data_IF_128846630490
#
_entry.id   IF_128846630490
#
_cell.length_a   1.000
_cell.length_b   1.000
_cell.length_c   1.000
_cell.angle_alpha   90.00
_cell.angle_beta   90.00
_cell.angle_gamma   90.00
#
_symmetry.space_group_name_H-M   'P 1'
#
loop_
_entity.id
_entity.type
_entity.pdbx_description
1 polymer ?
#
# COMPACT_ATOMS: atom_id res chain seq x y z
N UNK A 1 -22.39 -48.92 -64.32
CA UNK A 1 -22.44 -47.31 -64.38
C UNK A 1 -21.25 -46.80 -63.45
N UNK A 2 -20.06 -47.33 -63.84
CA UNK A 2 -18.90 -45.97 -63.73
C UNK A 2 -18.34 -45.99 -62.12
N UNK A 3 -17.97 -46.27 -61.37
CA UNK A 3 -16.26 -47.14 -61.37
C UNK A 3 -15.06 -46.07 -61.66
N UNK A 4 -14.18 -45.64 -60.93
CA UNK A 4 -12.54 -45.52 -61.23
C UNK A 4 -12.52 -45.41 -59.48
N UNK A 5 -11.22 -46.14 -58.68
CA UNK A 5 -10.71 -46.77 -59.23
C UNK A 5 -8.81 -46.31 -59.30
N UNK A 6 -7.99 -46.73 -58.02
CA UNK A 6 -6.82 -47.42 -58.18
C UNK A 6 -5.86 -46.18 -58.51
N UNK A 7 -4.96 -45.35 -57.46
CA UNK A 7 -3.17 -46.13 -57.58
C UNK A 7 -2.77 -45.96 -56.13
N UNK A 8 -1.74 -46.75 -55.89
CA UNK A 8 -0.78 -46.66 -55.32
C UNK A 8 0.67 -45.99 -55.11
N UNK A 9 0.94 -45.74 -54.16
CA UNK A 9 2.47 -45.14 -54.78
C UNK A 9 3.30 -45.73 -53.77
N UNK A 10 4.40 -46.26 -53.37
CA UNK A 10 5.01 -47.07 -52.34
C UNK A 10 6.41 -45.68 -52.30
N UNK A 11 7.11 -45.59 -51.26
CA UNK A 11 8.30 -45.73 -51.44
C UNK A 11 8.70 -45.86 -49.42
N UNK A 12 9.19 -46.71 -49.13
CA UNK A 12 10.32 -47.06 -48.15
C UNK A 12 11.81 -47.25 -48.79
N UNK A 13 12.34 -46.62 -47.29
CA UNK A 13 13.81 -46.78 -47.57
C UNK A 13 13.94 -46.44 -45.53
N UNK A 14 13.92 -47.44 -44.78
CA UNK A 14 15.39 -48.00 -44.22
C UNK A 14 15.40 -47.20 -43.12
N UNK A 15 15.52 -47.42 -42.08
CA UNK A 15 16.01 -48.18 -40.79
C UNK A 15 17.33 -47.41 -40.04
N UNK A 16 17.16 -47.25 -38.42
CA UNK A 16 17.19 -48.51 -37.30
C UNK A 16 17.62 -47.62 -36.28
N UNK A 17 16.59 -48.07 -35.26
CA UNK A 17 17.52 -48.31 -33.90
C UNK A 17 16.78 -48.67 -32.57
N UNK A 18 16.45 -50.13 -32.45
CA UNK A 18 16.54 -50.71 -31.32
C UNK A 18 15.37 -50.18 -29.93
N UNK A 19 14.76 -51.45 -29.73
CA UNK A 19 13.60 -51.98 -28.55
C UNK A 19 14.30 -51.50 -27.33
N UNK A 20 13.68 -51.22 -26.24
CA UNK A 20 13.33 -52.33 -24.86
C UNK A 20 12.30 -51.72 -24.14
N UNK A 21 11.31 -52.17 -23.68
CA UNK A 21 10.60 -52.06 -22.70
C UNK A 21 10.87 -51.10 -21.45
N UNK A 22 10.05 -50.03 -20.88
CA UNK A 22 9.18 -50.06 -19.65
C UNK A 22 8.26 -49.54 -19.34
N UNK A 23 7.40 -50.26 -18.27
CA UNK A 23 6.33 -50.26 -17.72
C UNK A 23 6.16 -48.60 -17.45
N UNK A 24 5.47 -48.00 -17.49
CA UNK A 24 4.99 -46.64 -17.16
C UNK A 24 4.03 -46.47 -16.39
N UNK A 25 4.60 -46.86 -15.16
CA UNK A 25 4.07 -46.47 -13.73
C UNK A 25 3.73 -44.26 -13.66
N UNK A 26 2.25 -44.59 -13.59
CA UNK A 26 1.93 -43.37 -13.30
C UNK A 26 1.91 -42.50 -12.37
N UNK A 27 2.91 -41.66 -12.62
CA UNK A 27 3.41 -40.87 -11.74
C UNK A 27 2.34 -39.41 -11.83
N UNK A 28 1.80 -39.60 -10.79
CA UNK A 28 0.76 -38.59 -10.37
C UNK A 28 2.27 -37.40 -9.79
N UNK A 29 1.87 -36.59 -10.90
CA UNK A 29 2.59 -35.53 -10.90
C UNK A 29 1.25 -34.24 -9.09
N UNK A 30 2.41 -34.27 -8.64
CA UNK A 30 1.28 -33.49 -7.41
C UNK A 30 1.80 -31.76 -7.99
N UNK A 31 0.41 -31.16 -8.41
CA UNK A 31 0.41 -29.85 -8.73
C UNK A 31 0.70 -29.18 -7.12
N UNK A 32 2.03 -28.71 -7.37
CA UNK A 32 2.78 -28.05 -6.42
C UNK A 32 1.55 -26.37 -6.04
N UNK A 33 0.77 -27.13 -5.01
CA UNK A 33 0.02 -25.50 -4.98
C UNK A 33 0.97 -24.33 -4.16
N UNK A 34 1.17 -23.19 -4.91
CA UNK A 34 1.80 -22.23 -4.29
C UNK A 34 1.45 -22.03 -2.77
N UNK A 35 2.43 -21.37 -2.04
CA UNK A 35 2.38 -21.00 -1.06
C UNK A 35 1.69 -19.86 -0.49
N UNK A 36 0.95 -19.94 0.47
CA UNK A 36 -0.23 -18.98 0.14
C UNK A 36 -0.06 -18.53 2.05
N UNK A 37 -0.76 -17.28 2.47
CA UNK A 37 -0.58 -16.49 3.72
C UNK A 37 -2.28 -16.24 3.45
N UNK A 38 -3.58 -16.53 3.60
CA UNK A 38 -4.84 -15.91 3.97
C UNK A 38 -5.09 -15.08 5.22
N UNK A 39 -5.28 -13.28 5.34
CA UNK A 39 -5.14 -13.24 6.53
C UNK A 39 -6.82 -12.64 6.61
N UNK A 40 -7.71 -12.94 7.56
CA UNK A 40 -9.24 -12.00 7.99
C UNK A 40 -8.99 -11.73 9.42
N UNK A 41 -9.34 -10.03 9.42
CA UNK A 41 -9.65 -9.60 10.38
C UNK A 41 -11.36 -9.42 11.41
N UNK A 42 -11.61 -10.41 11.70
CA UNK A 42 -12.94 -10.28 12.56
C UNK A 42 -13.25 -9.82 13.85
N UNK A 43 -14.71 -10.11 14.14
CA UNK A 43 -15.12 -10.12 15.69
C UNK A 43 -14.49 -8.83 16.64
N UNK A 44 -14.70 -7.67 16.58
CA UNK A 44 -14.44 -6.61 17.06
C UNK A 44 -15.01 -6.65 18.15
N UNK A 45 -13.91 -6.54 19.45
CA UNK A 45 -14.07 -6.77 20.96
C UNK A 45 -13.83 -5.50 21.64
N UNK A 46 -14.71 -5.01 22.25
CA UNK A 46 -14.48 -3.68 23.18
C UNK A 46 -13.74 -4.53 24.68
N UNK A 47 -12.15 -4.26 25.13
CA UNK A 47 -11.48 -4.57 26.39
C UNK A 47 -11.40 -3.51 27.32
N UNK A 48 -11.10 -3.89 28.46
CA UNK A 48 -10.61 -2.74 29.81
C UNK A 48 -9.39 -3.28 29.82
N UNK A 49 -8.98 -2.48 29.80
CA UNK A 49 -7.04 -2.30 30.37
C UNK A 49 -6.98 -2.92 31.80
N UNK A 50 -7.09 -4.31 32.59
CA UNK A 50 -7.21 -4.17 34.13
C UNK A 50 -5.71 -4.12 34.63
N UNK A 51 -5.16 -3.51 34.66
CA UNK A 51 -3.61 -3.27 34.25
C UNK A 51 -4.06 -2.00 36.06
N UNK A 52 -3.72 -2.27 37.29
CA UNK A 52 -3.93 -1.70 38.68
C UNK A 52 -3.63 -0.46 38.68
N UNK A 53 -4.92 0.48 37.58
CA UNK A 53 -4.77 1.34 38.06
C UNK A 53 -5.87 2.36 38.61
N UNK A 54 -5.67 2.85 39.77
CA UNK A 54 -6.30 2.96 41.01
C UNK A 54 -7.11 4.56 40.96
N UNK A 55 -7.09 4.79 39.17
CA UNK A 55 -8.13 5.98 38.53
C UNK A 55 -9.36 5.12 38.31
N UNK A 56 -10.71 5.66 38.42
CA UNK A 56 -11.83 5.11 38.16
C UNK A 56 -11.81 5.78 36.69
N UNK A 57 -12.30 4.79 35.72
CA UNK A 57 -11.68 5.01 33.86
C UNK A 57 -10.94 4.75 33.26
N UNK A 58 -10.04 3.63 33.45
CA UNK A 58 -9.46 2.56 33.02
C UNK A 58 -9.52 2.78 31.26
N UNK A 59 -8.28 2.69 30.37
CA UNK A 59 -8.60 2.84 29.00
C UNK A 59 -8.61 1.36 28.42
N UNK A 60 -10.54 1.77 27.58
CA UNK A 60 -10.68 1.00 26.97
C UNK A 60 -10.35 0.89 25.32
N UNK A 61 -9.86 -0.40 25.02
CA UNK A 61 -9.73 -0.13 23.28
C UNK A 61 -10.47 -1.38 22.88
N UNK A 62 -10.09 -1.41 21.48
CA UNK A 62 -10.78 -2.42 20.48
C UNK A 62 -9.44 -3.42 20.35
N UNK A 63 -9.83 -4.70 20.34
CA UNK A 63 -8.95 -6.20 19.87
C UNK A 63 -10.00 -6.38 19.11
N UNK A 64 -8.89 -7.04 17.76
CA UNK A 64 -10.00 -7.57 16.61
C UNK A 64 -9.59 -9.60 16.52
N UNK A 65 -9.91 -10.26 16.16
CA UNK A 65 -9.28 -11.38 15.90
C UNK A 65 -9.18 -11.62 14.48
N UNK A 66 -7.70 -11.57 14.13
CA UNK A 66 -6.91 -11.88 13.55
C UNK A 66 -6.71 -13.54 13.30
N UNK A 67 -7.82 -14.08 12.03
CA UNK A 67 -7.45 -15.67 11.55
C UNK A 67 -6.61 -15.66 10.39
N UNK A 68 -5.75 -16.94 10.79
CA UNK A 68 -4.12 -16.90 9.31
C UNK A 68 -4.95 -18.23 9.02
N UNK A 69 -5.12 -18.88 7.37
CA UNK A 69 -4.58 -19.57 7.31
C UNK A 69 -3.67 -19.45 6.25
N UNK A 70 -2.71 -21.07 6.18
CA UNK A 70 -1.61 -20.88 5.43
C UNK A 70 -1.23 -22.58 4.96
N UNK A 71 -0.75 -22.90 3.86
CA UNK A 71 -0.02 -24.11 3.49
C UNK A 71 1.50 -24.45 3.98
N UNK A 72 2.28 -22.89 4.63
CA UNK A 72 3.46 -22.73 4.94
C UNK A 72 4.01 -23.73 5.78
N UNK A 73 5.05 -24.60 6.05
CA UNK A 73 4.78 -25.72 7.19
C UNK A 73 5.49 -24.84 8.24
N UNK A 74 6.05 -23.60 8.18
CA UNK A 74 7.05 -22.87 8.77
C UNK A 74 6.33 -22.49 10.12
N UNK A 75 4.67 -22.32 9.48
CA UNK A 75 3.48 -21.92 10.57
C UNK A 75 3.12 -22.91 11.62
N UNK A 76 3.57 -24.46 11.33
CA UNK A 76 3.27 -25.07 12.42
C UNK A 76 1.70 -25.65 12.23
N UNK A 77 0.61 -24.51 12.22
CA UNK A 77 -0.80 -25.01 11.62
C UNK A 77 -1.07 -24.25 10.45
N UNK A 78 -2.46 -25.01 9.90
CA UNK A 78 -2.81 -24.70 8.67
C UNK A 78 -3.59 -23.62 8.91
N UNK A 79 -4.63 -23.40 10.12
CA UNK A 79 -5.36 -22.29 10.87
C UNK A 79 -5.13 -21.88 12.01
N UNK A 80 -4.87 -21.04 12.55
CA UNK A 80 -4.84 -20.31 13.65
C UNK A 80 -5.32 -18.72 13.94
N UNK A 81 -5.75 -18.74 15.07
CA UNK A 81 -6.32 -17.03 15.33
C UNK A 81 -5.47 -16.45 16.63
N UNK A 82 -5.04 -14.72 16.55
CA UNK A 82 -4.65 -14.25 17.75
C UNK A 82 -5.50 -13.51 18.20
N UNK A 83 -5.69 -12.38 19.24
CA UNK A 83 -6.48 -11.08 19.39
C UNK A 83 -5.10 -10.20 19.46
N UNK A 84 -5.44 -9.07 18.93
CA UNK A 84 -4.26 -7.80 18.60
C UNK A 84 -5.28 -6.68 19.11
N UNK A 85 -4.71 -5.36 19.24
CA UNK A 85 -5.01 -4.49 19.11
C UNK A 85 -4.76 -3.49 18.35
N UNK A 86 -5.15 -2.21 18.20
CA UNK A 86 -4.33 -1.36 17.23
C UNK A 86 -3.23 -0.77 17.40
N UNK A 87 -2.68 -0.52 19.14
CA UNK A 87 -1.52 -0.77 19.11
C UNK A 87 -0.16 -1.56 18.86
N UNK A 88 -0.80 -3.30 19.06
CA UNK A 88 -0.40 -4.26 18.17
C UNK A 88 0.62 -4.14 16.85
N UNK A 89 -0.27 -3.36 16.45
CA UNK A 89 0.12 -3.36 14.71
C UNK A 89 0.77 -2.51 14.74
N UNK A 90 1.03 -1.21 15.20
CA UNK A 90 1.48 -0.43 15.60
C UNK A 90 3.52 -0.87 15.77
N UNK A 91 3.13 -1.26 16.57
CA UNK A 91 4.44 -1.94 17.19
C UNK A 91 4.98 -3.14 16.47
N UNK A 92 4.57 -4.04 15.67
CA UNK A 92 4.59 -4.23 14.15
C UNK A 92 5.20 -4.08 13.36
N UNK A 93 4.52 -2.82 12.84
CA UNK A 93 4.91 -1.80 11.62
C UNK A 93 6.12 -1.22 12.01
N UNK A 94 6.18 -0.31 13.25
CA UNK A 94 7.49 0.17 13.53
C UNK A 94 8.82 -0.30 13.40
N UNK A 95 8.53 -1.67 14.13
CA UNK A 95 9.50 -3.27 13.77
C UNK A 95 9.89 -3.17 12.39
N UNK A 96 8.93 -3.55 11.26
CA UNK A 96 9.31 -3.90 10.14
C UNK A 96 10.10 -3.02 9.56
N UNK A 97 9.80 -1.75 9.48
CA UNK A 97 10.36 -0.56 9.69
C UNK A 97 11.97 -0.30 9.82
N UNK A 98 12.21 -0.82 11.03
CA UNK A 98 13.40 -0.78 11.26
C UNK A 98 14.14 -2.15 11.01
N UNK A 99 13.55 -3.23 11.04
CA UNK A 99 14.14 -4.38 10.16
C UNK A 99 14.77 -4.42 9.05
N UNK A 100 13.68 -4.03 8.42
CA UNK A 100 13.82 -4.25 6.89
C UNK A 100 13.69 -3.05 6.12
N UNK A 101 14.75 -1.49 6.70
CA UNK A 101 14.93 -0.99 5.82
C UNK A 101 15.08 -0.85 3.94
N UNK A 102 14.84 0.16 3.46
CA UNK A 102 14.96 0.18 1.87
C UNK A 102 14.14 -0.47 1.36
N UNK A 103 13.39 -1.28 1.87
CA UNK A 103 12.20 -2.14 1.45
C UNK A 103 10.85 -1.27 1.25
N UNK A 104 10.00 -1.38 0.37
CA UNK A 104 8.90 -0.71 0.66
C UNK A 104 7.28 -1.38 1.22
N UNK A 105 7.32 -1.27 2.23
CA UNK A 105 6.18 -2.27 3.27
C UNK A 105 5.20 -1.28 3.43
N UNK A 106 4.36 -1.85 2.75
CA UNK A 106 3.07 -1.29 3.07
C UNK A 106 2.78 -0.67 3.99
N UNK A 107 2.36 1.10 3.81
CA UNK A 107 1.98 1.96 5.31
C UNK A 107 0.75 1.29 5.43
N UNK A 108 1.23 1.36 7.34
CA UNK A 108 -0.29 1.09 8.22
C UNK A 108 -1.60 2.30 8.25
N UNK A 109 -2.31 1.65 8.28
CA UNK A 109 -3.80 2.88 8.22
C UNK A 109 -3.61 3.47 9.60
N UNK A 110 -4.12 4.77 9.58
CA UNK A 110 -3.76 5.81 10.41
C UNK A 110 -4.19 5.62 11.56
N UNK A 111 -3.63 6.40 12.14
CA UNK A 111 -4.23 6.79 14.27
C UNK A 111 -5.53 7.49 13.73
N UNK A 112 -6.57 7.18 13.01
CA UNK A 112 -7.46 8.38 12.94
C UNK A 112 -8.17 9.09 14.05
N UNK A 113 -7.43 9.40 14.92
CA UNK A 113 -8.54 9.55 16.41
C UNK A 113 -9.66 11.12 15.90
N UNK A 114 -9.45 11.57 14.95
CA UNK A 114 -10.24 12.79 14.92
C UNK A 114 -11.36 12.00 14.55
N UNK A 115 -11.30 10.94 13.74
CA UNK A 115 -12.59 10.10 12.66
C UNK A 115 -13.43 9.23 13.99
N UNK A 116 -12.40 8.74 14.89
CA UNK A 116 -13.33 8.11 16.21
C UNK A 116 -14.14 8.95 17.04
N UNK A 117 -13.51 10.15 16.98
CA UNK A 117 -15.11 11.34 17.43
C UNK A 117 -15.91 11.56 16.22
N UNK A 118 -15.74 11.78 15.62
CA UNK A 118 -16.65 12.86 14.76
C UNK A 118 -17.64 11.20 13.93
N UNK A 119 -17.29 10.45 13.80
CA UNK A 119 -18.11 8.97 13.50
C UNK A 119 -18.83 8.30 14.49
N UNK A 120 -19.93 7.31 14.06
CA UNK A 120 -20.51 6.48 15.06
C UNK A 120 -19.60 5.52 15.19
N UNK A 121 -19.61 5.20 16.09
CA UNK A 121 -18.58 4.23 17.13
C UNK A 121 -18.24 2.67 16.38
N UNK A 122 -19.81 2.22 15.96
CA UNK A 122 -19.50 1.24 15.39
C UNK A 122 -18.98 0.97 14.13
N UNK A 123 -19.03 2.00 13.24
CA UNK A 123 -18.72 2.24 11.40
C UNK A 123 -17.05 2.65 11.67
N UNK A 124 -16.28 3.72 12.68
CA UNK A 124 -15.46 3.79 12.79
C UNK A 124 -14.35 1.99 13.50
N UNK A 125 -15.08 1.38 14.14
CA UNK A 125 -14.56 -0.02 14.40
C UNK A 125 -14.16 -0.98 12.89
N UNK A 126 -15.41 -0.91 12.28
CA UNK A 126 -15.82 -1.69 11.52
C UNK A 126 -15.11 -1.56 10.48
N UNK A 127 -14.59 0.26 9.57
CA UNK A 127 -13.51 0.96 9.11
C UNK A 127 -12.23 0.33 9.46
N UNK A 128 -11.67 0.78 10.49
CA UNK A 128 -10.52 0.03 11.34
C UNK A 128 -10.34 -1.45 11.04
N UNK A 129 -11.09 -2.04 10.92
CA UNK A 129 -11.10 -3.93 11.13
C UNK A 129 -10.96 -4.02 9.50
N UNK A 130 -11.37 -2.94 8.67
CA UNK A 130 -11.47 -3.20 6.94
C UNK A 130 -9.94 -2.83 6.68
N UNK A 131 -9.54 -1.99 7.23
CA UNK A 131 -8.25 -1.14 6.85
C UNK A 131 -7.19 -2.13 7.86
N UNK A 132 -7.29 -2.93 9.00
CA UNK A 132 -6.39 -3.65 9.04
C UNK A 132 -6.20 -4.98 8.58
N UNK A 133 -7.43 -5.06 7.97
CA UNK A 133 -7.08 -6.91 7.45
C UNK A 133 -6.43 -6.51 5.69
N UNK A 134 -6.49 -5.35 5.20
CA UNK A 134 -6.28 -5.04 3.95
C UNK A 134 -4.21 -4.57 4.07
N UNK A 135 -3.81 -3.91 5.37
CA UNK A 135 -2.84 -4.27 5.67
C UNK A 135 -1.98 -5.51 5.87
N UNK A 136 -2.83 -6.15 7.05
CA UNK A 136 -2.08 -7.48 6.54
C UNK A 136 -2.06 -8.42 5.66
N UNK A 137 -3.08 -8.05 4.94
CA UNK A 137 -2.80 -9.10 3.34
C UNK A 137 -1.71 -8.62 2.20
N UNK A 138 -1.97 -7.30 2.50
CA UNK A 138 -0.48 -6.60 1.84
C UNK A 138 1.20 -6.95 2.14
N UNK A 139 1.45 -6.83 3.72
CA UNK A 139 2.61 -7.74 4.36
C UNK A 139 2.32 -9.40 3.74
N UNK A 140 1.42 -9.86 4.33
CA UNK A 140 1.55 -11.41 3.70
C UNK A 140 1.90 -11.75 1.81
N UNK A 141 1.42 -10.56 1.38
CA UNK A 141 1.48 -10.73 -0.19
C UNK A 141 3.39 -9.94 -0.71
N UNK A 142 3.51 -9.65 0.14
CA UNK A 142 5.17 -8.86 -0.31
C UNK A 142 6.01 -9.81 0.27
N UNK A 143 7.10 -10.15 -0.36
CA UNK A 143 7.64 -11.65 -0.36
C UNK A 143 8.77 -11.58 0.00
N UNK A 144 9.73 -10.62 0.87
CA UNK A 144 10.18 -10.89 2.23
C UNK A 144 9.22 -10.47 3.24
N UNK A 145 8.96 -9.48 3.74
CA UNK A 145 8.28 -9.42 4.46
C UNK A 145 7.33 -10.67 5.03
N UNK A 146 6.63 -10.90 3.93
CA UNK A 146 5.63 -12.42 4.22
C UNK A 146 6.26 -13.52 5.26
N UNK A 147 8.19 -13.71 5.26
CA UNK A 147 8.61 -14.53 5.82
C UNK A 147 9.23 -13.68 7.22
N UNK A 148 9.02 -12.73 7.25
CA UNK A 148 9.33 -12.19 8.57
C UNK A 148 9.07 -12.42 9.66
N UNK A 149 10.37 -12.57 10.85
CA UNK A 149 10.10 -13.21 11.99
C UNK A 149 9.35 -12.07 12.64
N UNK A 150 9.41 -10.89 12.98
CA UNK A 150 7.85 -10.03 13.37
C UNK A 150 6.57 -10.39 12.83
N UNK A 151 6.23 -10.78 11.53
CA UNK A 151 4.64 -10.76 10.95
C UNK A 151 4.18 -12.33 11.56
N UNK A 152 5.62 -13.05 11.61
CA UNK A 152 5.28 -14.40 12.34
C UNK A 152 5.30 -14.24 13.43
N UNK A 153 5.43 -14.04 14.58
CA UNK A 153 5.54 -13.29 15.94
C UNK A 153 4.25 -13.09 15.77
N UNK A 154 3.88 -11.71 15.37
CA UNK A 154 2.79 -11.06 15.71
C UNK A 154 1.33 -12.13 14.79
N UNK A 155 1.46 -12.66 14.15
CA UNK A 155 0.15 -13.74 13.67
C UNK A 155 0.48 -14.57 14.70
N UNK A 156 1.33 -15.28 15.39
CA UNK A 156 1.12 -16.79 15.78
C UNK A 156 0.77 -16.40 17.92
N UNK A 157 1.91 -15.37 18.57
CA UNK A 157 2.08 -15.72 20.03
C UNK A 157 0.89 -15.09 20.84
N UNK A 158 0.02 -15.52 21.20
CA UNK A 158 -1.03 -15.06 22.11
C UNK A 158 -0.41 -14.28 23.11
N UNK A 159 -1.24 -13.31 23.45
CA UNK A 159 -0.49 -12.18 24.42
C UNK A 159 -0.15 -10.85 24.20
N UNK A 160 0.90 -10.88 25.32
CA UNK A 160 2.02 -9.49 25.25
C UNK A 160 3.00 -9.98 24.46
N UNK A 161 2.76 -9.02 22.90
CA UNK A 161 4.07 -9.08 21.73
C UNK A 161 5.58 -9.19 23.00
N UNK A 162 6.54 -9.84 22.87
CA UNK A 162 7.94 -9.94 22.57
C UNK A 162 8.63 -8.81 22.20
N UNK A 163 7.91 -7.95 20.90
CA UNK A 163 8.89 -7.45 20.29
C UNK A 163 8.83 -6.09 21.27
N UNK A 164 9.92 -5.41 21.20
CA UNK A 164 9.99 -4.14 22.08
C UNK A 164 9.52 -3.03 21.31
N UNK A 165 9.14 -2.23 21.89
CA UNK A 165 8.51 -1.01 21.41
C UNK A 165 9.86 0.14 21.18
N UNK A 166 9.93 -0.09 19.47
CA UNK A 166 10.97 0.95 19.15
C UNK A 166 10.81 2.28 19.71
N UNK A 167 12.01 3.14 19.20
CA UNK A 167 11.84 4.64 19.50
C UNK A 167 11.96 5.17 18.16
N UNK A 168 10.68 6.29 18.20
CA UNK A 168 9.65 6.40 17.18
C UNK A 168 10.66 7.02 15.84
N UNK A 169 9.62 6.42 14.80
CA UNK A 169 10.43 7.08 13.85
C UNK A 169 10.85 8.29 13.56
N UNK A 170 10.27 8.96 14.01
CA UNK A 170 10.85 11.08 14.12
C UNK A 170 12.28 11.06 14.85
N UNK A 171 12.48 10.29 15.94
CA UNK A 171 13.90 10.14 16.58
C UNK A 171 14.36 9.34 15.65
N UNK A 172 14.44 8.23 14.81
CA UNK A 172 14.90 7.65 14.02
C UNK A 172 16.15 8.63 13.08
N UNK A 173 15.54 9.50 12.67
CA UNK A 173 16.05 10.51 11.88
C UNK A 173 16.56 11.66 12.19
N UNK A 174 16.73 11.29 13.66
CA UNK A 174 17.37 11.93 14.41
C UNK A 174 18.57 10.95 15.35
N UNK A 175 18.50 9.62 15.21
CA UNK A 175 19.01 8.55 15.56
C UNK A 175 20.39 8.58 14.90
N UNK A 176 19.76 8.40 13.42
CA UNK A 176 21.20 8.06 12.57
C UNK A 176 22.81 9.20 12.76
N UNK A 177 22.54 10.34 13.64
CA UNK A 177 23.21 11.21 13.89
C UNK A 177 23.30 10.92 15.46
N UNK A 178 22.75 9.96 16.45
CA UNK A 178 22.77 9.74 18.08
C UNK A 178 23.70 8.84 18.24
N UNK A 179 24.37 8.13 17.79
CA UNK A 179 26.02 7.51 18.71
C UNK A 179 26.99 7.98 18.64
N UNK A 180 26.54 9.33 18.57
CA UNK A 180 27.95 10.27 19.25
C UNK A 180 27.72 10.22 20.78
N UNK A 181 29.44 10.22 21.31
CA UNK A 181 29.67 10.26 22.71
C UNK A 181 29.03 10.98 23.63
N UNK A 182 28.36 11.31 24.75
CA UNK A 182 27.33 11.83 25.47
C UNK A 182 28.38 13.33 26.15
N UNK A 183 29.68 13.30 25.79
CA UNK A 183 29.90 14.35 26.51
C UNK A 183 31.04 15.68 25.83
N UNK A 184 29.97 16.02 24.77
CA UNK A 184 30.31 17.17 23.69
C UNK A 184 29.41 18.22 23.84
N UNK A 185 28.20 18.08 24.10
CA UNK A 185 26.90 19.70 24.13
C UNK A 185 26.67 19.64 25.49
N UNK A 186 26.58 20.93 26.26
CA UNK A 186 26.39 21.20 27.04
C UNK A 186 24.67 21.77 26.79
N UNK A 187 24.29 21.72 28.58
CA UNK A 187 23.16 22.00 28.52
C UNK A 187 22.08 22.51 28.06
N UNK A 188 20.91 22.84 27.62
CA UNK A 188 19.82 23.19 27.80
C UNK A 188 18.44 22.23 27.58
N UNK A 189 17.71 22.19 28.76
CA UNK A 189 16.26 21.73 28.56
C UNK A 189 15.32 22.48 28.13
N UNK A 190 14.60 21.75 26.98
CA UNK A 190 13.02 22.16 26.87
C UNK A 190 12.07 21.15 26.35
N UNK A 191 11.65 20.30 27.03
CA UNK A 191 9.85 19.92 26.28
C UNK A 191 9.14 20.72 25.81
N UNK A 192 8.38 20.93 24.63
CA UNK A 192 7.22 21.53 24.48
C UNK A 192 6.37 20.62 23.74
N UNK A 193 4.78 20.16 24.19
CA UNK A 193 4.18 19.36 23.29
C UNK A 193 3.53 20.20 22.63
N UNK A 194 2.77 19.93 21.71
CA UNK A 194 2.20 20.43 20.42
C UNK A 194 0.56 19.92 20.19
N UNK A 195 0.05 20.79 21.45
CA UNK A 195 -1.60 20.96 20.74
C UNK A 195 -2.01 21.47 19.47
N UNK A 196 -2.97 20.87 18.75
CA UNK A 196 -4.23 21.24 17.97
C UNK A 196 -3.80 21.91 16.67
N UNK A 197 -4.09 21.07 15.69
CA UNK A 197 -4.69 21.93 14.62
C UNK A 197 -5.65 21.14 14.10
N UNK A 198 -7.01 21.18 14.29
CA UNK A 198 -8.39 20.74 13.97
C UNK A 198 -8.90 21.20 12.60
N UNK A 199 -9.26 20.48 11.68
CA UNK A 199 -10.07 20.51 10.58
C UNK A 199 -10.75 19.53 10.20
N UNK A 200 -12.06 18.79 9.78
CA UNK A 200 -12.40 17.55 9.57
C UNK A 200 -12.24 16.95 8.12
N UNK A 201 -12.08 15.95 7.82
CA UNK A 201 -12.93 15.13 6.66
C UNK A 201 -13.77 14.04 6.83
N UNK A 202 -14.77 13.84 6.08
CA UNK A 202 -15.38 12.82 6.12
C UNK A 202 -15.19 11.91 5.00
N UNK A 203 -14.73 10.73 4.93
CA UNK A 203 -14.79 9.58 3.86
C UNK A 203 -14.48 9.59 2.82
N UNK A 204 -13.18 8.87 1.89
CA UNK A 204 -12.62 8.31 0.89
C UNK A 204 -11.90 9.37 0.51
N UNK A 205 -12.21 10.61 0.68
CA UNK A 205 -12.14 12.20 -0.34
C UNK A 205 -11.18 13.11 0.40
N UNK A 206 -9.78 12.14 1.16
CA UNK A 206 -9.07 12.90 1.89
C UNK A 206 -7.88 12.42 2.05
N UNK A 207 -7.29 11.09 1.38
CA UNK A 207 -6.11 11.43 0.67
C UNK A 207 -5.09 11.62 0.44
N UNK A 208 -5.82 12.35 -0.11
CA UNK A 208 -4.94 13.98 -1.63
C UNK A 208 -4.68 14.75 -0.59
N UNK A 209 -5.26 15.11 0.67
CA UNK A 209 -4.97 16.01 1.88
C UNK A 209 -4.08 15.34 2.58
N UNK A 210 -4.13 14.59 3.13
CA UNK A 210 -3.03 13.65 4.19
C UNK A 210 -1.69 13.73 2.87
N UNK A 211 -1.64 13.29 1.70
CA UNK A 211 -0.66 13.54 0.99
C UNK A 211 0.38 15.08 0.54
N UNK A 212 -1.02 15.85 0.69
CA UNK A 212 -0.33 17.58 0.72
C UNK A 212 0.16 17.73 1.74
N UNK A 213 -0.49 17.20 3.01
CA UNK A 213 0.20 17.69 4.73
C UNK A 213 1.20 16.61 4.31
N UNK A 214 1.52 15.21 4.42
CA UNK A 214 2.75 15.01 4.48
C UNK A 214 3.32 15.50 3.46
N UNK A 215 3.37 15.45 2.44
CA UNK A 215 4.33 16.81 1.71
C UNK A 215 4.97 18.03 2.02
N UNK A 216 3.86 18.84 2.63
CA UNK A 216 4.00 19.92 4.01
C UNK A 216 4.80 19.37 5.16
N UNK A 217 5.09 17.93 5.56
CA UNK A 217 5.53 17.88 6.66
C UNK A 217 6.86 17.70 6.44
N UNK A 218 7.12 17.18 5.83
CA UNK A 218 8.57 16.30 4.62
C UNK A 218 9.41 18.33 4.50
N UNK A 219 8.83 18.58 3.48
CA UNK A 219 8.76 19.91 3.41
C UNK A 219 9.29 20.91 4.26
N UNK A 220 8.66 21.10 5.45
CA UNK A 220 9.10 21.97 6.72
C UNK A 220 9.55 21.80 7.47
N UNK A 221 10.47 20.42 7.84
CA UNK A 221 11.49 19.88 8.87
C UNK A 221 12.65 20.08 8.18
N UNK A 222 12.95 21.02 7.02
CA UNK A 222 14.14 21.24 6.47
C UNK A 222 14.91 23.00 7.29
N UNK A 223 14.56 23.04 8.13
CA UNK A 223 14.94 24.42 9.29
C UNK A 223 16.11 23.78 10.09
N UNK A 224 16.66 23.11 10.04
CA UNK A 224 17.69 23.08 10.89
C UNK A 224 18.99 22.10 10.00
N UNK A 225 20.05 23.39 9.72
CA UNK A 225 21.26 23.28 8.89
C UNK A 225 22.11 21.48 9.14
N UNK A 226 21.36 20.64 8.41
CA UNK A 226 22.29 19.65 8.13
C UNK A 226 22.78 19.69 6.91
N UNK A 227 24.25 18.88 7.25
CA UNK A 227 25.17 18.99 5.72
C UNK A 227 24.65 18.33 4.79
N UNK A 228 24.73 19.22 3.54
CA UNK A 228 24.14 18.43 2.42
C UNK A 228 24.53 16.97 2.16
N UNK A 229 23.78 16.11 2.00
CA UNK A 229 23.66 14.71 1.53
C UNK A 229 24.19 14.80 0.05
N UNK A 230 25.28 14.37 -0.06
CA UNK A 230 25.57 14.90 -1.57
C UNK A 230 25.40 13.04 -2.45
N UNK A 231 24.01 13.18 -3.00
CA UNK A 231 24.21 11.40 -3.34
C UNK A 231 24.18 11.66 -4.96
N UNK A 232 25.53 11.13 -5.31
CA UNK A 232 26.20 11.27 -6.49
C UNK A 232 25.83 9.98 -7.60
N UNK A 233 24.98 8.93 -6.76
CA UNK A 233 24.53 8.21 -7.90
C UNK A 233 23.52 8.44 -9.15
N UNK A 234 23.66 8.65 -9.99
CA UNK A 234 22.90 9.33 -11.17
C UNK A 234 21.78 8.55 -11.41
N UNK A 235 22.10 7.16 -11.45
CA UNK A 235 20.97 6.25 -11.73
C UNK A 235 19.58 6.19 -10.65
N UNK A 236 20.19 6.61 -9.07
CA UNK A 236 19.18 6.54 -8.64
C UNK A 236 18.15 7.95 -8.65
N UNK A 237 18.77 8.95 -8.86
CA UNK A 237 18.50 10.33 -9.05
C UNK A 237 17.22 10.51 -10.36
N UNK A 238 17.97 9.66 -11.22
CA UNK A 238 16.79 9.58 -12.68
C UNK A 238 15.50 8.71 -11.72
N UNK A 239 16.40 7.38 -11.21
CA UNK A 239 14.57 6.74 -10.81
C UNK A 239 13.91 7.53 -9.85
N UNK A 240 14.49 8.41 -9.03
CA UNK A 240 13.80 9.09 -7.89
C UNK A 240 13.00 10.08 -8.76
N UNK A 241 13.48 11.06 -9.45
CA UNK A 241 12.70 12.19 -9.99
C UNK A 241 11.69 11.04 -11.52
N UNK A 242 12.15 9.72 -11.87
CA UNK A 242 10.80 8.58 -12.51
C UNK A 242 9.59 9.01 -11.30
N UNK A 243 9.92 8.19 -9.80
CA UNK A 243 9.19 7.93 -9.73
C UNK A 243 8.43 9.39 -8.97
N UNK A 244 8.63 10.76 -8.71
CA UNK A 244 7.98 11.89 -8.34
C UNK A 244 6.58 11.68 -9.42
N UNK A 245 7.20 11.71 -11.03
CA UNK A 245 6.67 12.37 -11.97
C UNK A 245 5.48 10.76 -11.92
N UNK A 246 5.53 9.77 -11.78
CA UNK A 246 4.75 8.96 -12.02
C UNK A 246 3.61 9.49 -10.63
N UNK A 247 4.46 9.71 -9.57
CA UNK A 247 3.23 10.32 -8.27
C UNK A 247 2.02 11.10 -8.58
N UNK A 248 2.89 12.09 -9.68
CA UNK A 248 1.88 13.54 -10.12
C UNK A 248 1.10 12.91 -10.68
N UNK A 249 1.08 11.63 -11.55
CA UNK A 249 0.61 11.16 -12.93
C UNK A 249 -0.62 10.36 -12.20
N UNK A 250 -0.01 9.55 -10.97
CA UNK A 250 -1.40 8.86 -10.69
C UNK A 250 -2.25 9.50 -9.40
N UNK A 251 -1.94 10.71 -9.13
CA UNK A 251 -2.22 11.99 -8.25
C UNK A 251 -3.59 12.42 -9.27
N UNK A 252 -3.01 12.91 -10.68
CA UNK A 252 -3.64 13.55 -11.23
C UNK A 252 -4.74 12.29 -12.04
N UNK A 253 -4.52 10.98 -11.62
CA UNK A 253 -5.32 10.31 -12.25
C UNK A 253 -6.69 9.98 -11.55
N UNK A 254 -5.97 9.50 -10.30
CA UNK A 254 -7.00 9.63 -9.21
C UNK A 254 -8.06 10.97 -9.41
N UNK A 255 -7.80 11.84 -9.43
CA UNK A 255 -8.71 13.53 -9.23
C UNK A 255 -9.77 13.04 -10.13
N UNK A 256 -9.22 12.20 -11.75
CA UNK A 256 -10.33 12.60 -12.41
C UNK A 256 -11.29 10.87 -12.70
N UNK A 257 -10.95 10.35 -11.77
CA UNK A 257 -11.44 9.02 -11.54
C UNK A 257 -12.78 9.36 -10.40
N UNK A 258 -12.30 10.12 -9.30
CA UNK A 258 -13.32 10.57 -8.33
C UNK A 258 -14.16 11.47 -9.22
N UNK A 259 -14.03 12.66 -10.34
CA UNK A 259 -14.30 13.53 -11.22
C UNK A 259 -15.63 12.48 -12.15
N UNK A 260 -15.05 11.07 -12.21
CA UNK A 260 -16.33 10.26 -13.09
C UNK A 260 -16.95 9.01 -12.17
N UNK A 261 -16.34 8.90 -11.01
CA UNK A 261 -17.48 8.24 -10.20
C UNK A 261 -18.88 9.38 -9.74
N UNK A 262 -18.36 10.58 -9.33
CA UNK A 262 -19.30 11.73 -9.02
C UNK A 262 -20.13 11.87 -10.62
N UNK A 263 -20.04 11.82 -11.30
CA UNK A 263 -20.54 11.73 -12.48
C UNK A 263 -21.32 10.98 -12.71
N UNK A 264 -21.23 9.36 -12.17
CA UNK A 264 -21.98 8.09 -12.64
C UNK A 264 -22.76 8.38 -10.94
N UNK A 265 -22.85 8.75 -10.75
CA UNK A 265 -23.52 8.79 -9.30
C UNK A 265 -24.54 10.06 -9.39
N UNK A 266 -24.34 10.63 -10.20
CA UNK A 266 -24.78 11.84 -10.90
C UNK A 266 -26.30 11.55 -11.21
N UNK A 267 -25.68 10.94 -12.44
CA UNK A 267 -26.63 10.24 -13.51
C UNK A 267 -27.27 9.08 -13.06
N UNK A 268 -27.33 8.15 -12.04
CA UNK A 268 -27.52 7.37 -11.44
C UNK A 268 -28.94 7.69 -10.68
N UNK A 269 -28.72 8.95 -9.98
CA UNK A 269 -29.78 10.25 -9.46
C UNK A 269 -30.59 10.77 -10.05
N UNK A 270 -30.34 11.27 -11.07
CA UNK A 270 -31.25 12.03 -11.80
C UNK A 270 -32.10 10.99 -12.81
N UNK A 271 -31.58 9.64 -13.35
CA UNK A 271 -32.38 8.94 -13.61
C UNK A 271 -33.42 8.38 -12.70
N UNK A 272 -33.22 8.40 -11.79
CA UNK A 272 -34.17 7.54 -10.52
C UNK A 272 -35.15 8.94 -9.99
N UNK A 273 -34.71 9.96 -10.02
CA UNK A 273 -35.83 11.59 -10.18
C UNK A 273 -36.63 11.25 -11.11
N UNK A 274 -36.25 11.15 -12.87
CA UNK A 274 -36.95 11.04 -13.91
C UNK A 274 -37.90 10.44 -13.52
N UNK A 275 -37.50 9.12 -13.35
CA UNK A 275 -38.71 7.31 -13.32
C UNK A 275 -39.47 8.16 -12.28
N UNK A 276 -39.62 8.57 -10.98
CA UNK A 276 -40.29 8.38 -10.10
C UNK A 276 -41.32 9.88 -10.98
N UNK A 277 -40.62 10.77 -11.19
CA UNK A 277 -41.65 11.89 -11.98
C UNK A 277 -42.72 11.41 -13.05
N UNK A 278 -42.00 10.72 -13.78
CA UNK A 278 -43.54 10.00 -14.76
C UNK A 278 -44.06 8.99 -13.78
N UNK A 279 -43.51 8.00 -13.14
CA UNK A 279 -44.66 7.73 -11.98
C UNK A 279 -45.75 8.22 -11.39
N UNK A 280 -45.12 9.33 -10.92
CA UNK A 280 -46.57 10.55 -10.29
C UNK A 280 -47.18 11.08 -11.64
N UNK A 281 -46.79 11.61 -12.60
CA UNK A 281 -47.53 11.88 -13.93
C UNK A 281 -48.27 10.39 -14.62
N UNK A 282 -47.83 9.25 -14.48
CA UNK A 282 -48.69 8.25 -15.06
C UNK A 282 -50.05 7.92 -13.90
N UNK A 283 -49.70 8.33 -12.50
CA UNK A 283 -50.81 8.05 -11.29
C UNK A 283 -51.65 9.25 -11.59
N UNK A 284 -51.36 10.49 -12.13
CA UNK A 284 -52.61 11.31 -12.21
C UNK A 284 -53.12 11.32 -13.62
N UNK A 285 -52.68 10.73 -14.76
CA UNK A 285 -53.57 10.17 -15.88
C UNK A 285 -54.05 9.01 -15.53
N UNK A 286 -54.37 8.52 -15.17
CA UNK A 286 -54.92 7.20 -14.96
C UNK A 286 -56.19 7.84 -14.17
N UNK A 287 -55.76 8.72 -12.97
CA UNK A 287 -56.65 9.19 -12.24
C UNK A 287 -57.86 10.58 -13.08
N UNK A 288 -57.55 11.03 -13.30
CA UNK A 288 -58.36 11.89 -14.59
C UNK A 288 -58.31 11.36 -15.76
N UNK A 289 -58.55 10.03 -16.53
CA UNK A 289 -58.69 9.02 -17.77
C UNK A 289 -59.78 8.94 -17.96
N UNK A 290 -60.92 9.87 -18.82
CA UNK A 290 -62.29 10.20 -19.15
C UNK A 290 -61.87 9.35 -20.69
N UNK A 291 -60.80 9.24 -21.36
CA UNK A 291 -60.65 8.46 -22.76
C UNK A 291 -59.31 7.46 -22.64
N UNK A 292 -59.77 6.38 -23.69
CA UNK A 292 -58.95 5.60 -23.68
C UNK A 292 -57.69 5.85 -24.10
N UNK A 293 -57.44 6.70 -24.97
CA UNK A 293 -55.93 7.09 -25.29
C UNK A 293 -55.21 7.71 -24.47
N UNK A 294 -55.59 8.56 -23.33
CA UNK A 294 -54.90 9.00 -22.40
C UNK A 294 -54.66 7.76 -21.11
N UNK A 295 -55.76 6.49 -21.28
CA UNK A 295 -55.00 5.06 -20.36
C UNK A 295 -54.29 4.81 -21.21
N UNK A 296 -53.97 4.41 -22.57
CA UNK A 296 -52.94 3.99 -23.40
C UNK A 296 -51.34 4.93 -23.14
N UNK A 297 -51.38 6.06 -23.23
CA UNK A 297 -50.19 6.97 -22.79
C UNK A 297 -49.94 7.03 -21.44
N UNK A 298 -50.82 6.70 -20.45
CA UNK A 298 -50.47 6.76 -18.91
C UNK A 298 -49.34 5.08 -19.22
N UNK A 299 -49.99 4.01 -19.78
CA UNK A 299 -49.36 2.47 -19.78
C UNK A 299 -47.68 2.70 -20.29
N UNK A 300 -48.16 3.55 -21.52
CA UNK A 300 -46.14 4.01 -22.06
C UNK A 300 -45.72 4.52 -21.16
N UNK A 301 -46.15 6.02 -20.37
CA UNK A 301 -45.65 6.61 -19.74
C UNK A 301 -44.71 5.74 -18.21
N UNK A 302 -45.59 4.78 -18.08
CA UNK A 302 -45.99 4.16 -17.13
C UNK A 302 -44.67 2.99 -17.44
N UNK A 303 -44.20 2.58 -18.58
CA UNK A 303 -42.99 1.83 -18.63
C UNK A 303 -41.83 2.68 -19.25
N UNK A 304 -42.00 3.71 -19.58
CA UNK A 304 -40.80 4.61 -19.60
C UNK A 304 -40.70 4.92 -18.22
N UNK A 305 -41.07 4.92 -16.99
CA UNK A 305 -40.82 5.27 -15.57
C UNK A 305 -39.92 4.20 -15.31
N UNK A 306 -40.48 2.67 -15.47
CA UNK A 306 -39.83 1.74 -14.85
C UNK A 306 -38.73 1.30 -15.64
N UNK A 307 -38.82 2.21 -16.86
CA UNK A 307 -37.40 2.14 -17.44
C UNK A 307 -36.36 2.74 -17.08
N UNK A 308 -36.76 3.94 -16.78
CA UNK A 308 -35.65 4.88 -16.24
C UNK A 308 -35.04 4.62 -14.21
N UNK A 309 -36.40 4.24 -14.20
CA UNK A 309 -35.88 3.01 -12.44
C UNK A 309 -34.84 2.23 -12.71
N UNK A 310 -34.97 1.62 -13.61
CA UNK A 310 -34.15 0.44 -14.03
C UNK A 310 -32.93 0.58 -14.57
N UNK A 311 -32.82 1.90 -15.13
CA UNK A 311 -31.44 1.91 -16.16
C UNK A 311 -30.74 2.72 -14.44
N UNK A 312 -31.55 3.66 -13.80
CA UNK A 312 -30.85 4.50 -12.43
C UNK A 312 -29.71 2.80 -11.20
N UNK A 313 -30.92 1.98 -11.21
CA UNK A 313 -30.48 1.14 -10.84
C UNK A 313 -28.81 0.39 -11.03
N UNK A 314 -29.19 0.36 -12.22
CA UNK A 314 -27.97 -0.18 -12.98
C UNK A 314 -26.49 0.65 -13.09
N UNK A 315 -26.80 2.32 -13.14
CA UNK A 315 -25.90 3.25 -12.69
C UNK A 315 -25.20 3.45 -11.64
N UNK A 316 -26.04 3.05 -10.52
CA UNK A 316 -25.33 2.88 -8.90
C UNK A 316 -24.58 1.54 -9.08
N UNK A 317 -25.39 0.36 -9.42
CA UNK A 317 -24.34 -0.85 -9.54
C UNK A 317 -23.10 -0.73 -10.53
N UNK A 318 -22.76 -0.14 -11.61
CA UNK A 318 -21.94 0.39 -12.05
C UNK A 318 -20.80 1.23 -11.54
N UNK A 319 -21.80 2.16 -10.78
CA UNK A 319 -20.88 3.47 -9.94
C UNK A 319 -19.91 2.25 -8.84
N UNK A 320 -20.18 1.47 -8.11
CA UNK A 320 -20.10 0.96 -6.94
C UNK A 320 -18.90 0.24 -7.76
N UNK A 321 -18.79 -0.71 -8.69
CA UNK A 321 -17.57 -1.34 -9.29
C UNK A 321 -17.00 -0.54 -9.79
N UNK A 322 -17.15 0.67 -10.62
CA UNK A 322 -15.86 1.73 -10.87
C UNK A 322 -14.97 2.51 -9.68
N UNK A 323 -15.50 2.50 -8.43
CA UNK A 323 -15.00 2.64 -7.49
C UNK A 323 -14.25 1.53 -6.76
N UNK A 324 -14.55 0.49 -7.06
CA UNK A 324 -13.79 -0.95 -6.81
C UNK A 324 -12.48 -1.23 -7.45
N UNK A 325 -12.70 -0.41 -9.02
CA UNK A 325 -11.52 -0.69 -9.59
C UNK A 325 -10.44 0.26 -9.88
N UNK A 326 -11.12 1.23 -9.07
CA UNK A 326 -10.48 2.35 -9.66
C UNK A 326 -9.24 3.10 -7.85
N UNK A 327 -10.35 2.11 -7.08
CA UNK A 327 -9.30 2.01 -5.60
C UNK A 327 -7.84 1.24 -5.92
N UNK A 328 -7.72 0.85 -7.17
CA UNK A 328 -6.00 0.15 -7.17
C UNK A 328 -4.82 1.88 -7.23
N UNK A 329 -5.68 3.09 -7.66
CA UNK A 329 -4.95 4.11 -8.04
C UNK A 329 -4.97 4.74 -6.48
N UNK A 330 -5.70 4.83 -5.51
CA UNK A 330 -5.46 5.48 -4.06
C UNK A 330 -4.50 4.39 -3.50
N UNK A 331 -4.59 3.07 -3.55
CA UNK A 331 -3.40 2.08 -3.39
C UNK A 331 -2.07 2.72 -3.54
N UNK A 332 -2.23 2.83 -4.98
CA UNK A 332 -0.53 3.15 -5.05
C UNK A 332 -0.19 4.71 -4.67
N UNK A 333 -0.78 5.76 -4.59
CA UNK A 333 -0.50 6.62 -3.48
C UNK A 333 -0.22 6.12 -2.09
N UNK A 334 -0.98 5.01 -1.56
CA UNK A 334 -0.26 5.06 -0.30
C UNK A 334 0.65 3.73 -0.66
N UNK A 335 1.47 3.41 -1.63
CA UNK A 335 2.53 2.44 -1.65
C UNK A 335 3.52 4.08 -1.74
N UNK A 336 3.39 4.91 -2.23
CA UNK A 336 4.12 6.33 -2.84
C UNK A 336 4.64 6.51 -0.94
N UNK A 337 4.30 6.32 0.07
CA UNK A 337 4.59 6.60 1.08
C UNK A 337 5.90 5.71 1.73
N UNK A 338 5.26 4.35 1.35
CA UNK A 338 6.85 3.63 1.88
C UNK A 338 7.87 3.61 0.77
N UNK A 339 7.83 3.85 -0.72
CA UNK A 339 9.07 4.50 -1.52
C UNK A 339 9.63 5.61 -1.21
N UNK A 340 8.92 6.64 -0.62
CA UNK A 340 9.66 7.71 0.31
C UNK A 340 10.69 7.51 1.41
N UNK A 341 10.01 6.93 1.99
CA UNK A 341 10.18 5.98 3.41
C UNK A 341 11.74 5.43 3.38
N UNK A 342 11.47 4.22 1.93
CA UNK A 342 12.70 3.55 1.93
C UNK A 342 14.27 4.77 0.83
N UNK A 343 13.33 5.44 0.49
CA UNK A 343 14.47 6.67 0.05
C UNK A 343 14.63 7.39 0.81
N UNK A 344 14.31 7.87 1.90
CA UNK A 344 14.99 8.55 3.28
C UNK A 344 15.94 7.29 3.95
N UNK A 345 15.47 6.16 4.12
CA UNK A 345 16.50 5.45 4.72
C UNK A 345 17.98 5.10 4.10
N UNK A 346 17.66 5.80 2.71
CA UNK A 346 19.08 5.22 2.00
C UNK A 346 19.47 6.81 1.71
N UNK A 347 18.63 7.72 2.30
CA UNK A 347 19.78 9.09 2.41
C UNK A 347 20.12 9.36 3.37
N UNK A 348 19.89 8.85 4.64
CA UNK A 348 20.15 8.94 5.92
C UNK A 348 21.30 7.56 5.88
N UNK A 349 21.53 6.72 5.75
CA UNK A 349 22.52 5.78 5.78
C UNK A 349 23.83 6.39 4.85
N UNK A 350 23.50 6.67 3.59
CA UNK A 350 24.19 7.47 2.81
C UNK A 350 24.92 8.58 3.62
N UNK A 351 24.04 9.66 4.26
CA UNK A 351 24.89 10.90 5.27
C UNK A 351 25.77 9.77 6.24
N UNK A 352 25.32 9.12 7.07
CA UNK A 352 26.21 8.11 7.73
C UNK A 352 27.56 8.10 7.42
N UNK A 353 27.45 7.13 6.31
CA UNK A 353 28.83 7.21 5.73
C UNK A 353 29.55 8.44 5.21
N UNK A 354 29.15 9.43 4.63
CA UNK A 354 29.96 10.51 4.37
C UNK A 354 29.98 11.37 5.90
N UNK A 355 29.53 10.96 6.95
CA UNK A 355 30.01 11.82 8.37
C UNK A 355 31.11 11.24 8.62
N UNK A 356 31.33 9.70 8.49
CA UNK A 356 32.33 8.71 9.72
C UNK A 356 33.45 8.98 8.10
N UNK A 357 33.50 9.50 6.79
CA UNK A 357 34.52 9.36 6.07
C UNK A 357 34.95 10.50 6.07
N UNK A 358 34.66 11.99 6.53
CA UNK A 358 34.92 12.82 7.29
C UNK A 358 35.70 13.19 8.54
N UNK A 359 34.92 12.40 9.48
CA UNK A 359 35.81 12.59 10.65
C UNK A 359 36.95 11.58 10.74
N UNK A 360 37.52 10.58 9.80
CA UNK A 360 38.17 9.92 9.51
C UNK A 360 39.72 10.42 8.64
N UNK A 361 38.77 11.39 7.74
CA UNK A 361 39.60 12.28 7.49
C UNK A 361 40.78 13.65 8.35
N UNK A 362 39.67 13.94 9.22
CA UNK A 362 39.87 14.91 10.42
C UNK A 362 40.66 14.31 11.23
N UNK A 363 40.30 12.80 11.91
CA UNK A 363 41.48 11.86 12.30
C UNK A 363 42.86 11.86 11.85
N UNK A 364 42.89 11.76 10.62
CA UNK A 364 44.00 11.19 10.18
C UNK A 364 45.22 12.21 9.60
N UNK A 365 44.47 13.60 9.73
CA UNK A 365 45.44 14.62 9.68
C UNK A 365 45.79 15.11 10.93
N UNK A 366 45.19 14.90 11.96
CA UNK A 366 45.53 15.56 13.41
C UNK A 366 46.69 14.23 13.54
N UNK A 367 46.11 12.98 13.59
CA UNK A 367 47.62 11.87 13.63
C UNK A 367 48.48 11.95 12.80
N UNK A 368 48.76 12.60 11.87
CA UNK A 368 49.82 13.37 11.23
C UNK A 368 50.53 14.25 11.53
N UNK A 369 50.01 15.53 12.12
CA UNK A 369 50.19 16.43 12.28
C UNK A 369 51.19 16.27 13.65
N UNK A 370 50.70 15.62 14.68
CA UNK A 370 51.05 14.83 15.93
C UNK A 370 52.25 14.26 15.76
N UNK A 371 52.03 13.39 14.49
CA UNK A 371 53.68 12.65 14.60
C UNK A 371 54.90 13.37 13.64
N UNK A 372 54.45 14.40 12.83
CA UNK A 372 55.25 15.27 12.46
C UNK A 372 55.41 16.46 13.40
N UNK A 373 54.80 16.88 14.41
CA UNK A 373 55.57 16.93 15.69
C UNK A 373 56.31 16.49 16.49
N UNK A 374 56.20 15.48 16.96
CA UNK A 374 57.10 14.40 17.70
C UNK A 374 58.12 13.73 16.93
N UNK A 375 58.65 13.48 15.52
CA UNK A 375 59.56 13.43 15.10
C UNK A 375 60.62 14.25 15.21
N UNK A 376 60.44 15.89 15.57
CA UNK A 376 61.33 16.67 15.46
C UNK A 376 62.18 16.96 16.89
N UNK A 377 61.32 16.17 18.07
CA UNK A 377 62.29 16.19 19.17
C UNK A 377 62.61 14.80 19.39
N UNK A 378 64.56 15.20 19.72
CA UNK A 378 65.18 13.33 19.59
C UNK A 378 65.04 13.12 21.26
N UNK A 379 64.85 11.95 21.58
CA UNK A 379 64.27 11.64 22.86
C UNK A 379 62.98 11.29 22.79
N UNK A 380 62.20 11.07 22.22
CA UNK A 380 60.54 11.18 22.31
C UNK A 380 59.83 11.32 23.49
N UNK A 381 59.03 12.62 23.54
CA UNK A 381 57.83 12.25 24.79
C UNK A 381 57.40 11.23 24.69
N UNK A 382 57.28 10.30 26.09
CA UNK A 382 56.44 9.36 26.17
C UNK A 382 54.59 9.81 26.27
N UNK A 383 54.24 10.54 26.86
CA UNK A 383 53.52 11.43 26.66
C UNK A 383 52.53 11.33 25.24
N UNK A 384 53.68 12.08 24.12
CA UNK A 384 53.19 12.27 22.77
C UNK A 384 52.71 10.82 22.22
N UNK A 385 53.68 9.89 22.55
CA UNK A 385 53.96 8.51 21.65
C UNK A 385 52.68 7.68 22.15
N UNK A 386 52.16 8.12 23.44
CA UNK A 386 51.25 7.26 23.97
C UNK A 386 49.26 7.86 23.35
N UNK A 387 49.94 9.63 23.31
CA UNK A 387 48.45 10.30 22.67
C UNK A 387 48.51 9.79 20.91
N UNK A 388 49.31 9.58 20.63
CA UNK A 388 49.24 8.95 18.72
C UNK A 388 48.46 7.50 18.88
N UNK A 389 49.35 6.25 19.77
CA UNK A 389 48.88 5.23 20.07
C UNK A 389 47.25 5.52 20.52
N UNK A 390 46.64 6.28 21.24
CA UNK A 390 45.06 6.66 21.23
C UNK A 390 44.17 7.19 20.44
N UNK A 391 45.16 7.76 19.77
CA UNK A 391 44.26 8.28 18.33
C UNK A 391 43.92 7.42 16.82
N UNK A 392 45.53 6.55 16.81
CA UNK A 392 45.25 5.35 16.00
C UNK A 392 44.51 4.49 16.84
N UNK A 393 44.40 3.89 17.58
CA UNK A 393 43.05 3.47 18.82
C UNK A 393 41.43 4.30 18.08
N UNK A 394 41.14 5.22 17.88
CA UNK A 394 40.43 5.96 17.50
C UNK A 394 39.96 6.25 16.28
N UNK A 395 41.20 6.03 15.17
CA UNK A 395 40.85 5.86 14.12
C UNK A 395 40.66 4.72 13.44
N UNK A 396 41.19 3.47 13.93
CA UNK A 396 40.70 2.02 13.82
C UNK A 396 39.25 1.79 14.33
N UNK A 397 38.92 2.18 15.03
CA UNK A 397 37.33 1.98 15.99
C UNK A 397 36.77 2.63 14.86
N UNK A 398 37.14 3.91 14.28
CA UNK A 398 36.00 4.76 13.44
C UNK A 398 35.75 4.17 12.01
N UNK A 399 36.86 3.36 11.29
CA UNK A 399 37.67 2.88 10.24
C UNK A 399 36.42 1.56 9.96
N UNK A 400 36.46 0.76 11.14
CA UNK A 400 35.56 -0.71 11.76
C UNK A 400 34.00 0.31 11.43
N UNK A 401 34.13 1.41 11.99
CA UNK A 401 32.72 1.75 11.94
C UNK A 401 31.71 2.46 10.70
N UNK A 402 33.02 3.16 9.91
CA UNK A 402 32.56 3.26 8.52
C UNK A 402 32.42 2.03 8.10
N UNK A 403 33.21 1.16 7.85
CA UNK A 403 32.80 -0.31 6.94
C UNK A 403 31.82 -0.61 7.23
N UNK A 404 30.92 -0.89 9.07
CA UNK A 404 29.78 -1.27 8.59
C UNK A 404 28.94 -0.54 8.09
N UNK A 405 29.11 1.14 7.99
CA UNK A 405 28.11 1.94 7.71
C UNK A 405 27.46 1.99 6.18
N UNK A 406 28.86 1.70 5.72
CA UNK A 406 29.21 1.49 4.24
C UNK A 406 28.08 -0.39 3.53
N UNK A 407 28.77 -1.21 4.21
CA UNK A 407 27.80 -2.39 3.98
C UNK A 407 26.41 -2.30 4.51
N UNK A 408 25.88 -1.32 5.29
CA UNK A 408 24.45 -0.95 5.47
C UNK A 408 23.95 -0.10 4.63
N UNK A 409 24.60 0.70 4.07
CA UNK A 409 24.45 1.35 2.97
C UNK A 409 24.08 0.76 1.57
N UNK A 410 25.16 0.02 1.18
CA UNK A 410 25.23 -1.12 -0.12
C UNK A 410 23.85 -2.24 0.52
N UNK A 411 23.72 -2.74 1.33
CA UNK A 411 22.14 -3.19 1.49
C UNK A 411 21.31 -2.71 1.25
N UNK A 412 20.98 -1.38 1.90
CA UNK A 412 19.80 -0.36 1.76
C UNK A 412 19.27 -0.33 0.18
N UNK A 413 20.92 0.00 -0.68
CA UNK A 413 20.89 0.47 -1.86
C UNK A 413 20.30 -0.61 -3.05
N UNK A 414 20.92 -2.15 -2.41
CA UNK A 414 20.28 -3.44 -3.15
C UNK A 414 18.57 -3.19 -2.74
N UNK A 415 18.53 -3.25 -1.97
CA UNK A 415 17.11 -3.43 -1.49
C UNK A 415 16.04 -2.48 -2.59
N UNK A 416 16.33 -1.03 -2.10
CA UNK A 416 15.70 -0.29 -3.47
C UNK A 416 15.47 -0.96 -4.49
N UNK A 417 16.74 -1.03 -5.18
CA UNK A 417 17.01 -1.43 -6.33
C UNK A 417 16.07 -2.94 -6.77
N UNK A 418 15.66 -3.96 -6.14
CA UNK A 418 14.68 -4.88 -6.24
C UNK A 418 13.66 -4.33 -6.24
N UNK A 419 13.19 -3.51 -4.72
CA UNK A 419 11.61 -3.12 -4.97
C UNK A 419 11.45 -1.96 -5.80
N UNK A 420 12.13 -1.26 -6.40
CA UNK A 420 11.94 -0.56 -7.76
C UNK A 420 11.15 -1.52 -8.46
N UNK A 421 12.16 -2.72 -9.59
CA UNK A 421 11.92 -3.56 -10.35
C UNK A 421 10.65 -4.65 -9.88
N UNK A 422 10.43 -4.61 -8.11
CA UNK A 422 9.60 -5.31 -8.16
C UNK A 422 7.87 -4.53 -8.21
N UNK A 423 7.96 -3.29 -7.95
CA UNK A 423 7.07 -2.18 -7.86
C UNK A 423 6.53 -1.85 -9.47
N UNK A 424 7.27 -1.50 -10.16
CA UNK A 424 7.46 -1.67 -11.59
C UNK A 424 6.91 -2.62 -11.80
N UNK A 425 7.18 -4.04 -11.81
CA UNK A 425 6.17 -5.22 -12.31
C UNK A 425 4.99 -5.70 -11.79
N UNK A 426 4.59 -5.13 -10.44
CA UNK A 426 3.15 -5.21 -10.17
C UNK A 426 2.35 -3.87 -10.38
N UNK A 427 2.74 -2.88 -10.49
CA UNK A 427 2.50 -1.65 -11.21
C UNK A 427 1.48 -1.94 -12.47
N UNK A 428 2.40 -2.48 -13.11
CA UNK A 428 2.22 -2.63 -14.44
C UNK A 428 0.77 -4.20 -14.76
N UNK A 429 0.60 -5.05 -13.96
CA UNK A 429 -0.15 -6.01 -14.12
C UNK A 429 -1.68 -5.54 -13.49
N UNK A 430 -1.37 -4.68 -12.33
CA UNK A 430 -2.62 -4.42 -11.34
C UNK A 430 -3.59 -3.18 -12.24
N UNK A 431 -2.68 -1.94 -13.00
CA UNK A 431 -3.00 -1.26 -13.95
C UNK A 431 -3.70 -1.79 -14.83
N UNK A 432 -3.25 -3.06 -15.46
CA UNK A 432 -3.91 -3.37 -16.57
C UNK A 432 -5.00 -4.48 -15.93
N UNK A 433 -5.15 -4.98 -15.15
CA UNK A 433 -6.32 -5.72 -14.31
C UNK A 433 -7.28 -4.60 -14.21
N UNK A 434 -7.13 -3.64 -13.36
CA UNK A 434 -7.68 -2.44 -13.03
C UNK A 434 -8.52 -1.94 -14.10
N UNK A 435 -7.80 -1.46 -15.35
CA UNK A 435 -8.57 -1.24 -16.61
C UNK A 435 -9.47 -2.04 -17.69
N UNK A 436 -9.30 -3.51 -17.21
CA UNK A 436 -9.56 -4.96 -17.93
C UNK A 436 -10.96 -4.41 -17.38
N UNK A 437 -11.06 -4.82 -15.68
CA UNK A 437 -12.07 -4.85 -15.03
C UNK A 437 -12.81 -3.37 -15.00
N UNK A 438 -12.25 -2.39 -15.04
CA UNK A 438 -13.18 -1.28 -15.51
C UNK A 438 -13.66 -0.99 -17.03
N UNK A 439 -13.64 -1.65 -17.94
CA UNK A 439 -14.17 -1.49 -19.33
C UNK A 439 -14.87 -2.67 -19.28
N UNK A 440 -14.57 -3.53 -18.82
CA UNK A 440 -15.68 -4.69 -18.83
C UNK A 440 -17.11 -4.50 -18.20
N UNK A 441 -16.75 -3.68 -16.95
CA UNK A 441 -17.91 -3.48 -16.19
C UNK A 441 -18.75 -2.43 -17.21
N UNK A 442 -17.97 -1.20 -17.34
CA UNK A 442 -18.68 0.02 -18.72
C UNK A 442 -19.50 -0.60 -19.59
N UNK A 443 -18.75 -1.61 -20.22
CA UNK A 443 -19.39 -2.46 -21.41
C UNK A 443 -20.91 -2.78 -21.00
N UNK A 444 -20.59 -4.16 -20.10
CA UNK A 444 -21.37 -4.83 -20.01
C UNK A 444 -22.58 -4.19 -19.02
N UNK A 445 -22.52 -3.28 -18.33
CA UNK A 445 -23.86 -1.98 -17.53
C UNK A 445 -24.39 -1.23 -18.62
N UNK A 446 -23.40 -0.53 -19.70
CA UNK A 446 -24.03 -0.06 -20.97
C UNK A 446 -25.20 -0.84 -22.14
N UNK A 447 -24.55 -2.17 -22.63
CA UNK A 447 -25.04 -2.93 -23.14
C UNK A 447 -26.67 -3.29 -22.21
N UNK A 448 -26.54 -3.84 -20.80
CA UNK A 448 -28.24 -3.65 -19.99
C UNK A 448 -28.77 -2.71 -20.06
N UNK A 449 -27.94 -1.13 -20.08
CA UNK A 449 -29.07 -0.24 -19.69
C UNK A 449 -29.68 -0.06 -21.55
N UNK A 450 -28.88 -0.38 -22.27
CA UNK A 450 -29.06 0.04 -24.22
C UNK A 450 -30.20 -1.14 -24.21
N UNK A 451 -30.48 -2.27 -23.77
CA UNK A 451 -31.62 -3.14 -23.48
C UNK A 451 -32.72 -2.53 -23.47
N UNK A 452 -32.43 -2.15 -22.29
CA UNK A 452 -33.92 -1.56 -21.35
C UNK A 452 -34.45 -0.21 -22.15
N UNK A 453 -33.64 0.32 -22.57
CA UNK A 453 -33.88 1.78 -23.37
C UNK A 453 -34.81 1.28 -24.84
N UNK A 454 -34.04 0.07 -25.26
CA UNK A 454 -34.42 -0.04 -26.99
C UNK A 454 -35.83 -0.93 -26.44
N UNK A 455 -36.20 -1.69 -25.65
CA UNK A 455 -37.55 -2.13 -25.34
C UNK A 455 -38.52 -1.04 -25.10
N UNK A 456 -38.15 0.09 -24.40
CA UNK A 456 -38.74 1.13 -24.36
C UNK A 456 -39.39 1.47 -26.07
N UNK A 457 -38.42 1.92 -26.75
CA UNK A 457 -38.91 2.16 -28.39
C UNK A 457 -39.38 1.42 -29.04
N UNK A 458 -39.17 -0.32 -28.86
CA UNK A 458 -39.60 -1.32 -29.30
C UNK A 458 -41.50 -0.89 -28.93
N UNK A 459 -41.54 -1.13 -27.75
CA UNK A 459 -43.47 -1.36 -26.90
C UNK A 459 -43.78 0.46 -27.62
N UNK A 460 -43.25 1.59 -27.46
CA UNK A 460 -43.60 2.59 -27.90
C UNK A 460 -43.91 3.41 -29.20
N UNK A 461 -43.06 2.10 -30.54
CA UNK A 461 -43.43 2.18 -31.65
C UNK A 461 -44.34 2.28 -32.65
N UNK A 462 -45.83 2.25 -32.13
CA UNK A 462 -46.99 2.77 -32.69
C UNK A 462 -46.70 4.40 -32.82
N UNK A 463 -46.72 5.27 -31.91
CA UNK A 463 -46.93 6.52 -32.09
C UNK A 463 -45.84 7.72 -33.33
N UNK A 464 -44.58 6.38 -33.90
CA UNK A 464 -43.51 6.56 -35.24
C UNK A 464 -44.65 6.18 -36.11
N UNK A 465 -45.36 4.54 -36.46
CA UNK A 465 -46.37 4.64 -37.26
C UNK A 465 -47.45 5.18 -37.26
N UNK A 466 -48.08 6.07 -36.70
CA UNK A 466 -49.22 6.59 -35.96
C UNK A 466 -49.24 8.32 -37.22
N UNK A 467 -47.87 9.00 -37.29
CA UNK A 467 -47.02 10.19 -37.75
C UNK A 467 -46.73 10.20 -39.18
N UNK A 468 -47.28 9.16 -39.72
CA UNK A 468 -46.61 8.98 -41.66
C UNK A 468 -48.02 9.38 -42.20
#
# INVERSE_FOLDING_TARGET
PFDDNSANEINRVDSTSHDLDSSLTLSRSSSSTSDYIKITVSNPKKEQETTNSLVPGGNTYYTYLITTRTNIADFGSSEFSVRRRFRDVVTLSDRLAESYRGYFIPPRPDKNVVESQVMQKQEFVEQRRVALEKYLRRLAEHPVIRQSDELKVFLQVEGRLPLSMSTDVASRMLDGAVKLPKQLFGESTAVVAPHEVVQPAKGGRDLLRLFKELRQSVANDWGGSKPPVVEEDKVFLEKKEWIHDLEQQISNASQQAESLVKAQQDMGETMGELGLAFIKLTKFENEEAMYNSQRVRAADMKCLATAAVKASRFYRELNAQTVKHLDTLHEYLGLMLAVHGAFSDRSSALLTVQTLLSELSTLHARAEKLEAASSKIFGGDKSRISKIEELKETIRVTEDAKNVAIREYERIKENNKCELERLDKERRVDFLNMLKGFVVNQVGYAEKISDVWAKVAEETSGYAKDSC
#
